data_IF_199181107098
#
_entry.id   IF_199181107098
#
_cell.length_a   1.000
_cell.length_b   1.000
_cell.length_c   1.000
_cell.angle_alpha   90.00
_cell.angle_beta   90.00
_cell.angle_gamma   90.00
#
_symmetry.space_group_name_H-M   'P 1'
#
loop_
_entity.id
_entity.type
_entity.pdbx_description
1 polymer ?
#
# COMPACT_ATOMS: atom_id res chain seq x y z
N UNK A 1 -0.47 9.19 -12.38
CA UNK A 1 0.71 8.81 -11.33
C UNK A 1 0.64 7.61 -10.53
N UNK A 2 1.13 7.12 -11.29
CA UNK A 2 1.50 5.51 -10.96
C UNK A 2 2.46 5.24 -10.14
N UNK A 3 2.43 4.54 -8.84
CA UNK A 3 3.29 4.29 -7.33
C UNK A 3 4.54 3.19 -8.10
N UNK A 4 5.26 3.31 -8.18
CA UNK A 4 6.59 2.23 -8.65
C UNK A 4 6.30 1.34 -8.01
N UNK A 5 6.03 0.12 -8.67
CA UNK A 5 5.70 -1.21 -7.64
C UNK A 5 3.84 -1.68 -7.46
N UNK A 6 3.36 -0.69 -7.87
CA UNK A 6 1.64 -0.92 -7.18
C UNK A 6 0.88 -0.86 -8.57
N UNK A 7 0.40 -2.54 -9.10
CA UNK A 7 -0.35 -1.80 -10.24
C UNK A 7 -1.57 -2.28 -9.81
N UNK A 8 -2.31 -2.77 -10.62
CA UNK A 8 -4.24 -2.72 -10.31
C UNK A 8 -4.69 -3.59 -9.08
N UNK A 9 -4.02 -4.39 -8.86
CA UNK A 9 -4.43 -5.22 -8.47
C UNK A 9 -3.85 -4.73 -6.85
N UNK A 10 -2.77 -4.52 -6.52
CA UNK A 10 -2.61 -3.81 -5.21
C UNK A 10 -3.26 -2.65 -4.72
N UNK A 11 -3.28 -1.68 -5.86
CA UNK A 11 -4.29 -0.45 -5.73
C UNK A 11 -5.86 -0.85 -5.27
N UNK A 12 -6.19 -1.81 -5.98
CA UNK A 12 -7.47 -1.58 -5.37
C UNK A 12 -7.56 -2.56 -3.78
N UNK A 13 -6.74 -3.36 -3.34
CA UNK A 13 -6.25 -3.87 -1.97
C UNK A 13 -5.93 -2.49 -1.36
N UNK A 14 -4.83 -1.77 -1.81
CA UNK A 14 -4.77 -0.52 -0.99
C UNK A 14 -6.30 0.62 -0.52
N UNK A 15 -7.09 0.68 -1.61
CA UNK A 15 -7.95 1.50 -1.88
C UNK A 15 -9.64 0.34 -0.86
N UNK A 16 -9.47 -0.59 -0.85
CA UNK A 16 -10.13 -1.30 0.26
C UNK A 16 -9.67 -1.62 1.87
N UNK A 17 -8.02 -1.19 2.09
CA UNK A 17 -7.59 -1.37 2.88
C UNK A 17 -8.41 0.13 3.80
N UNK A 18 -8.12 1.10 2.77
CA UNK A 18 -8.34 2.40 3.27
C UNK A 18 -10.36 3.00 3.45
N UNK A 19 -10.46 2.14 2.96
CA UNK A 19 -12.02 1.57 3.10
C UNK A 19 -12.60 1.16 4.62
N UNK A 20 -11.50 0.19 5.30
CA UNK A 20 -12.16 -0.27 6.27
C UNK A 20 -11.11 0.45 7.14
N UNK A 21 -10.26 1.11 7.18
CA UNK A 21 -9.46 1.76 8.26
C UNK A 21 -8.37 2.68 7.40
N UNK A 22 -8.03 3.94 8.16
CA UNK A 22 -7.04 5.13 8.04
C UNK A 22 -5.92 3.84 8.26
N UNK A 23 -4.66 4.05 6.72
CA UNK A 23 -3.71 3.54 7.09
C UNK A 23 -3.11 4.31 8.15
N UNK A 24 -2.17 3.80 9.04
CA UNK A 24 -1.64 4.45 9.97
C UNK A 24 -0.14 4.39 10.17
N UNK A 25 -0.02 3.15 10.04
CA UNK A 25 1.31 2.97 9.67
C UNK A 25 1.93 2.19 8.60
N UNK A 26 3.50 1.81 8.36
CA UNK A 26 3.87 0.39 7.13
C UNK A 26 3.25 -0.79 7.68
N UNK A 27 3.25 -1.29 8.45
CA UNK A 27 2.44 -2.26 9.08
C UNK A 27 1.08 -2.58 8.12
N UNK A 28 0.14 -1.35 8.44
CA UNK A 28 -1.21 -1.34 7.87
C UNK A 28 -0.71 -1.85 6.28
N UNK A 29 0.10 -1.14 5.31
CA UNK A 29 0.22 -0.97 4.18
C UNK A 29 0.63 -2.46 4.05
N UNK A 30 1.55 -3.41 4.83
CA UNK A 30 2.06 -4.58 5.06
C UNK A 30 1.17 -5.60 5.10
N UNK A 31 0.25 -5.48 5.44
CA UNK A 31 -1.00 -6.44 5.53
C UNK A 31 -2.27 -6.22 4.75
N UNK A 32 -1.85 -5.28 3.36
CA UNK A 32 -2.63 -5.93 2.09
C UNK A 32 -2.13 -6.59 1.29
N UNK A 33 -3.10 -7.76 0.96
CA UNK A 33 -2.94 -8.74 -0.12
C UNK A 33 -2.18 -8.53 -1.27
N UNK A 34 -0.87 -8.66 -1.38
CA UNK A 34 0.13 -7.87 -3.19
C UNK A 34 0.54 -7.64 -2.81
N UNK A 35 1.09 -6.50 -1.46
CA UNK A 35 2.25 -5.55 -0.81
C UNK A 35 3.22 -6.84 0.05
N UNK A 36 4.26 -7.16 -0.70
CA UNK A 36 5.32 -7.12 -0.04
C UNK A 36 5.99 -6.53 0.36
N UNK A 37 7.39 -6.97 1.26
CA UNK A 37 8.40 -5.92 1.39
C UNK A 37 9.07 -5.01 0.37
N UNK A 38 9.41 -5.93 -0.75
CA UNK A 38 10.00 -4.82 -1.87
C UNK A 38 8.75 -4.23 -2.37
N UNK A 39 7.82 -4.17 -2.51
CA UNK A 39 6.59 -3.15 -3.04
C UNK A 39 6.68 -2.18 -1.65
N UNK A 40 6.51 -2.96 -0.82
CA UNK A 40 6.63 -1.75 0.44
C UNK A 40 7.99 -0.61 0.85
N UNK A 41 8.92 -0.84 0.37
CA UNK A 41 10.50 0.02 0.26
C UNK A 41 10.20 0.60 -0.82
N UNK A 42 9.27 -0.05 -2.01
CA UNK A 42 9.41 1.34 -3.16
C UNK A 42 8.24 2.36 -2.96
N UNK A 43 7.43 2.16 -2.33
CA UNK A 43 6.27 2.94 -1.55
C UNK A 43 6.37 3.77 -0.76
N UNK A 44 6.98 2.86 -0.17
CA UNK A 44 7.65 4.09 1.78
C UNK A 44 8.06 5.36 1.69
N UNK A 45 8.77 5.88 0.29
CA UNK A 45 9.12 6.92 0.34
C UNK A 45 7.73 7.89 0.05
N UNK A 46 6.67 7.30 -0.50
CA UNK A 46 5.77 7.83 -0.96
C UNK A 46 4.50 7.97 -0.04
N UNK A 47 4.38 7.05 1.06
CA UNK A 47 3.67 7.16 2.09
C UNK A 47 3.75 7.97 2.85
N UNK A 48 2.86 9.11 2.89
CA UNK A 48 2.47 9.79 4.29
C UNK A 48 1.08 9.48 4.71
N UNK A 49 1.56 8.99 6.51
CA UNK A 49 0.15 8.81 7.11
C UNK A 49 -0.55 10.29 8.19
#
# INVERSE_FOLDING_TARGET
>A
MTLPGIGEVKAKAIMKARRRGKLKNLDDVMNIDGIGEETLKKIKPYLRF
#
